data_IF_869625482223
#
_entry.id   IF_869625482223
#
_cell.length_a   1.000
_cell.length_b   1.000
_cell.length_c   1.000
_cell.angle_alpha   90.00
_cell.angle_beta   90.00
_cell.angle_gamma   90.00
#
_symmetry.space_group_name_H-M   'P 1'
#
loop_
_entity.id
_entity.type
_entity.pdbx_description
1 polymer ?
#
# COMPACT_ATOMS: atom_id res chain seq x y z
N UNK A 1 -45.16 20.73 -26.27
CA UNK A 1 -45.36 19.26 -26.59
C UNK A 1 -43.87 18.75 -27.10
N UNK A 2 -43.36 18.22 -26.76
CA UNK A 2 -43.22 16.94 -25.53
C UNK A 2 -41.39 16.82 -25.07
N UNK A 3 -42.03 16.71 -23.35
CA UNK A 3 -40.66 15.72 -22.77
C UNK A 3 -39.05 15.93 -23.04
N UNK A 4 -38.44 16.13 -22.31
CA UNK A 4 -37.21 15.96 -21.53
C UNK A 4 -36.37 14.66 -21.78
N UNK A 5 -35.16 14.79 -22.01
CA UNK A 5 -34.46 13.87 -21.41
C UNK A 5 -33.60 14.23 -20.83
N UNK A 6 -33.40 15.03 -19.78
CA UNK A 6 -32.08 15.40 -18.90
C UNK A 6 -31.20 13.89 -18.60
N UNK A 7 -30.01 14.14 -19.10
CA UNK A 7 -28.62 12.72 -18.89
C UNK A 7 -28.62 12.95 -17.66
N UNK A 8 -28.86 12.58 -16.58
CA UNK A 8 -28.64 12.37 -15.19
C UNK A 8 -27.43 10.95 -15.26
N UNK A 9 -26.45 12.22 -15.27
CA UNK A 9 -25.29 11.00 -15.20
C UNK A 9 -25.26 10.27 -13.82
N UNK A 10 -25.65 8.97 -13.87
CA UNK A 10 -25.25 8.13 -12.54
C UNK A 10 -23.85 7.56 -12.30
N UNK A 11 -22.92 8.82 -11.54
CA UNK A 11 -21.97 8.36 -11.19
C UNK A 11 -21.78 7.08 -10.18
N UNK A 12 -22.40 5.42 -10.38
CA UNK A 12 -22.28 4.74 -9.54
C UNK A 12 -21.19 4.63 -8.43
N UNK A 13 -20.75 4.85 -7.59
CA UNK A 13 -20.28 4.32 -6.41
C UNK A 13 -20.19 3.19 -6.13
N UNK A 14 -18.64 2.90 -7.02
CA UNK A 14 -18.61 1.23 -6.55
C UNK A 14 -18.49 1.48 -5.21
N UNK A 15 -18.75 0.55 -4.44
CA UNK A 15 -17.86 0.15 -2.69
C UNK A 15 -16.48 -0.09 -3.22
N UNK A 16 -15.84 0.15 -2.20
CA UNK A 16 -14.50 -0.08 -1.75
C UNK A 16 -14.57 -1.35 -0.86
N UNK A 17 -15.14 -2.60 -2.32
CA UNK A 17 -14.82 -3.95 -1.75
C UNK A 17 -13.93 -4.55 -2.83
N UNK A 18 -12.96 -5.11 -2.85
CA UNK A 18 -11.92 -6.21 -3.20
C UNK A 18 -11.64 -5.33 -4.62
N UNK A 19 -10.56 -4.62 -4.64
CA UNK A 19 -9.58 -5.01 -5.39
C UNK A 19 -8.31 -6.10 -5.58
N UNK A 20 -9.52 -7.28 -6.05
CA UNK A 20 -8.55 -8.51 -5.61
C UNK A 20 -7.69 -8.44 -6.79
N UNK A 21 -6.45 -8.12 -6.84
CA UNK A 21 -4.80 -8.37 -7.35
C UNK A 21 -5.17 -9.08 -8.77
N UNK A 22 -5.82 -8.97 -9.55
CA UNK A 22 -5.49 -9.65 -10.70
C UNK A 22 -4.34 -9.98 -11.60
N UNK A 23 -3.84 -10.86 -11.05
CA UNK A 23 -2.30 -11.08 -12.02
C UNK A 23 -2.85 -11.85 -13.40
N UNK A 24 -2.06 -11.54 -13.69
CA UNK A 24 -1.95 -11.76 -15.58
C UNK A 24 -2.28 -13.63 -16.00
N UNK A 25 -3.13 -13.56 -16.73
CA UNK A 25 -3.89 -15.11 -17.01
C UNK A 25 -2.42 -16.30 -16.96
N UNK A 26 -1.62 -15.39 -17.38
CA UNK A 26 -0.24 -16.19 -17.57
C UNK A 26 0.49 -16.67 -16.18
N UNK A 27 0.60 -15.67 -15.45
CA UNK A 27 1.03 -15.84 -13.96
C UNK A 27 0.16 -16.38 -12.82
N UNK A 28 -0.90 -16.57 -12.89
CA UNK A 28 -1.39 -17.64 -12.05
C UNK A 28 -1.41 -19.02 -12.81
N UNK A 29 -0.53 -19.80 -13.62
CA UNK A 29 -0.11 -21.23 -13.92
C UNK A 29 1.10 -21.49 -12.98
N UNK A 30 1.79 -19.98 -12.18
CA UNK A 30 3.04 -20.40 -11.10
C UNK A 30 2.69 -21.05 -10.16
N UNK A 31 3.08 -22.19 -9.69
CA UNK A 31 2.13 -22.74 -8.10
C UNK A 31 3.14 -22.25 -7.05
N UNK A 32 2.38 -22.27 -5.97
CA UNK A 32 2.65 -22.11 -4.96
C UNK A 32 3.71 -23.43 -4.10
N UNK A 33 4.90 -22.79 -4.99
CA UNK A 33 5.86 -24.27 -4.37
C UNK A 33 7.09 -23.32 -4.55
N UNK A 34 8.55 -23.60 -3.72
CA UNK A 34 9.75 -23.25 -4.20
C UNK A 34 10.00 -22.57 -5.63
N UNK A 35 9.70 -23.98 -6.44
CA UNK A 35 9.82 -23.48 -8.27
C UNK A 35 9.89 -22.48 -8.91
N UNK A 36 7.97 -22.43 -8.22
CA UNK A 36 7.40 -21.33 -8.71
C UNK A 36 7.47 -19.76 -7.96
N UNK A 37 8.56 -20.03 -6.78
CA UNK A 37 8.90 -18.32 -6.19
C UNK A 37 10.40 -18.53 -6.83
N UNK A 38 10.99 -19.49 -7.06
CA UNK A 38 12.58 -19.03 -7.76
C UNK A 38 12.40 -18.21 -9.17
N UNK A 39 11.41 -19.21 -9.93
CA UNK A 39 10.99 -18.70 -11.26
C UNK A 39 10.64 -17.13 -11.26
N UNK A 40 9.78 -16.83 -10.07
CA UNK A 40 9.27 -15.36 -9.93
C UNK A 40 10.15 -14.42 -9.38
N UNK A 41 11.23 -15.20 -8.82
CA UNK A 41 12.38 -14.44 -8.32
C UNK A 41 13.44 -13.78 -9.17
N UNK A 42 13.65 -14.95 -10.57
CA UNK A 42 14.39 -15.00 -11.82
C UNK A 42 13.94 -13.97 -12.48
N UNK A 43 12.46 -13.88 -12.89
CA UNK A 43 11.92 -12.58 -13.81
C UNK A 43 12.16 -11.07 -12.70
N UNK A 44 12.50 -11.20 -11.54
CA UNK A 44 11.92 -9.68 -10.56
C UNK A 44 13.46 -9.28 -11.44
N UNK A 45 14.83 -10.37 -11.00
CA UNK A 45 16.02 -10.06 -11.31
C UNK A 45 16.65 -10.14 -12.52
N UNK A 46 16.28 -10.89 -13.77
CA UNK A 46 16.39 -10.34 -14.82
C UNK A 46 16.42 -9.05 -15.41
N UNK A 47 17.63 -8.27 -15.86
CA UNK A 47 17.55 -6.79 -15.99
C UNK A 47 16.79 -6.86 -18.02
N UNK A 48 16.69 -7.74 -18.42
CA UNK A 48 16.05 -7.89 -19.77
C UNK A 48 14.62 -8.02 -19.45
N UNK A 49 14.23 -8.43 -18.61
CA UNK A 49 12.66 -8.56 -18.10
C UNK A 49 12.09 -6.98 -18.18
N UNK A 50 11.18 -6.85 -18.48
CA UNK A 50 9.99 -5.50 -18.75
C UNK A 50 9.71 -5.03 -17.36
N UNK A 51 9.70 -3.65 -17.05
CA UNK A 51 9.08 -3.39 -15.64
C UNK A 51 7.50 -4.04 -15.81
N UNK A 52 6.53 -3.80 -16.45
CA UNK A 52 4.79 -4.53 -16.79
C UNK A 52 5.52 -6.49 -16.44
N UNK A 53 6.35 -6.82 -16.75
CA UNK A 53 6.39 -8.27 -16.32
C UNK A 53 7.20 -8.70 -14.82
N UNK A 54 7.77 -7.54 -14.39
CA UNK A 54 8.55 -7.74 -13.37
C UNK A 54 7.13 -6.88 -12.19
N UNK A 55 6.43 -6.14 -12.27
CA UNK A 55 5.13 -5.83 -11.80
C UNK A 55 4.16 -7.28 -11.41
N UNK A 56 3.78 -7.97 -12.72
CA UNK A 56 3.36 -9.47 -12.65
C UNK A 56 3.40 -10.48 -11.70
N UNK A 57 4.98 -10.40 -11.93
CA UNK A 57 5.90 -11.62 -10.78
C UNK A 57 5.75 -11.15 -9.59
N UNK A 58 6.19 -9.54 -9.39
CA UNK A 58 5.68 -9.10 -7.67
C UNK A 58 3.80 -9.48 -7.40
N UNK A 59 3.04 -9.12 -8.14
CA UNK A 59 1.90 -9.30 -7.69
C UNK A 59 1.68 -11.29 -7.76
N UNK A 60 2.15 -11.97 -8.34
CA UNK A 60 1.83 -13.17 -8.23
C UNK A 60 2.72 -13.59 -6.54
N UNK A 61 3.94 -13.08 -6.36
CA UNK A 61 4.35 -13.43 -5.21
C UNK A 61 3.76 -12.85 -3.94
N UNK A 62 2.85 -11.89 -3.92
CA UNK A 62 2.10 -11.13 -3.07
C UNK A 62 0.79 -11.87 -3.03
N UNK A 63 0.62 -13.20 -3.68
CA UNK A 63 -0.86 -13.69 -3.75
C UNK A 63 -0.38 -15.21 -3.09
N UNK A 64 0.50 -15.63 -3.71
CA UNK A 64 1.67 -17.09 -3.07
C UNK A 64 1.81 -16.75 -1.70
N UNK A 65 1.64 -15.50 -1.11
CA UNK A 65 1.88 -15.09 0.52
C UNK A 65 0.82 -15.62 1.29
N UNK A 66 -0.73 -15.49 0.55
CA UNK A 66 -1.71 -15.95 0.92
C UNK A 66 -1.86 -17.26 1.02
N UNK A 67 -0.88 -17.93 -0.22
CA UNK A 67 -1.66 -19.43 -0.16
C UNK A 67 -0.27 -20.20 0.54
N UNK A 68 0.43 -19.71 0.39
CA UNK A 68 1.64 -20.76 1.48
C UNK A 68 1.85 -20.23 2.88
N UNK A 69 0.83 -19.60 3.81
CA UNK A 69 0.45 -19.31 4.68
C UNK A 69 0.58 -20.01 6.20
N UNK A 70 0.13 -21.00 5.70
CA UNK A 70 0.03 -22.56 6.96
C UNK A 70 0.90 -23.69 6.39
N UNK A 71 2.14 -23.09 5.69
CA UNK A 71 3.15 -23.88 4.79
C UNK A 71 4.25 -23.56 5.97
N UNK A 72 5.13 -25.18 6.08
CA UNK A 72 6.66 -24.83 6.27
C UNK A 72 7.09 -24.08 5.20
N UNK A 73 6.76 -23.64 4.16
CA UNK A 73 7.65 -22.47 3.14
C UNK A 73 8.63 -21.54 3.86
N UNK A 74 9.43 -21.19 4.23
CA UNK A 74 10.58 -20.13 4.55
C UNK A 74 9.52 -18.37 3.94
N UNK A 75 8.73 -17.51 4.72
CA UNK A 75 7.93 -16.54 4.31
C UNK A 75 8.96 -15.45 3.91
N UNK A 76 10.47 -15.36 4.20
CA UNK A 76 11.50 -14.34 4.07
C UNK A 76 12.03 -14.93 2.27
N UNK A 77 12.00 -15.74 1.93
CA UNK A 77 11.82 -16.43 0.29
C UNK A 77 11.28 -15.67 -0.74
N UNK A 78 9.87 -15.24 -0.35
CA UNK A 78 9.05 -14.25 -1.01
C UNK A 78 8.95 -12.87 -1.13
N UNK A 79 9.74 -12.73 0.04
CA UNK A 79 9.80 -11.24 0.09
C UNK A 79 10.92 -10.23 0.27
N UNK A 80 12.26 -11.10 0.14
CA UNK A 80 13.56 -10.74 -0.10
C UNK A 80 13.73 -10.21 -1.32
N UNK A 81 13.44 -10.65 -2.16
CA UNK A 81 13.44 -10.31 -3.90
C UNK A 81 12.79 -8.51 -3.75
N UNK A 82 11.69 -8.71 -3.58
CA UNK A 82 10.80 -7.71 -3.44
C UNK A 82 11.67 -6.68 -2.55
N UNK A 83 11.75 -6.94 -1.37
CA UNK A 83 12.56 -5.37 -0.86
C UNK A 83 14.23 -4.82 -1.64
N UNK A 84 14.86 -6.17 -2.01
CA UNK A 84 15.81 -5.66 -3.01
C UNK A 84 15.30 -4.54 -3.86
N UNK A 85 14.46 -5.13 -4.59
CA UNK A 85 13.58 -4.02 -5.89
C UNK A 85 13.03 -3.18 -5.62
N UNK A 86 12.78 -2.41 -4.47
CA UNK A 86 12.31 -0.94 -3.57
C UNK A 86 12.79 -0.08 -3.74
N UNK A 87 14.22 -0.74 -3.35
CA UNK A 87 15.19 0.84 -3.82
C UNK A 87 15.27 1.16 -5.29
N UNK A 88 15.09 2.53 -5.31
CA UNK A 88 14.53 3.61 -6.34
C UNK A 88 15.99 3.16 -7.37
N UNK A 89 15.89 3.25 -8.71
CA UNK A 89 17.17 3.02 -9.43
C UNK A 89 16.72 4.28 -10.87
N UNK A 90 17.14 5.06 -10.91
CA UNK A 90 17.65 5.93 -11.43
C UNK A 90 17.23 5.85 -12.85
N UNK A 91 18.13 5.10 -13.17
CA UNK A 91 18.68 4.26 -14.46
C UNK A 91 17.76 3.84 -15.46
N UNK A 92 16.22 3.33 -14.32
CA UNK A 92 15.72 2.44 -14.95
C UNK A 92 14.15 2.88 -15.18
N UNK A 93 13.58 3.53 -16.27
CA UNK A 93 12.83 4.14 -16.12
C UNK A 93 11.22 3.71 -16.23
N UNK A 94 10.43 4.41 -15.54
CA UNK A 94 9.14 3.67 -14.66
C UNK A 94 9.42 3.18 -13.49
N UNK A 95 10.61 3.06 -12.62
CA UNK A 95 11.12 1.87 -11.67
C UNK A 95 10.17 2.20 -10.87
N UNK A 96 9.28 3.43 -10.63
CA UNK A 96 8.35 3.71 -9.66
C UNK A 96 7.32 2.84 -9.42
N UNK A 97 6.61 2.65 -10.96
CA UNK A 97 5.30 1.43 -10.90
C UNK A 97 5.80 -0.04 -10.29
N UNK A 98 6.89 -0.40 -11.11
CA UNK A 98 7.61 -1.44 -10.08
C UNK A 98 7.35 -1.57 -8.18
N UNK A 99 8.20 -0.27 -7.80
CA UNK A 99 7.87 0.33 -6.57
C UNK A 99 6.12 0.22 -5.73
N UNK A 100 5.52 0.57 -6.62
CA UNK A 100 4.09 0.80 -6.29
C UNK A 100 3.47 -0.82 -5.84
N UNK A 101 3.77 -1.73 -7.02
CA UNK A 101 3.42 -3.03 -6.99
C UNK A 101 4.03 -4.13 -5.46
N UNK A 102 5.33 -3.36 -5.94
CA UNK A 102 5.89 -4.10 -4.66
C UNK A 102 5.13 -3.37 -3.04
N UNK A 103 5.01 -2.10 -2.65
CA UNK A 103 4.36 -2.34 -1.51
C UNK A 103 2.82 -2.60 -1.55
N UNK A 104 2.54 -2.43 -2.92
CA UNK A 104 0.95 -3.32 -2.63
C UNK A 104 1.48 -4.98 -2.26
N UNK A 105 1.77 -5.93 -2.86
CA UNK A 105 2.12 -7.31 -2.76
C UNK A 105 2.87 -7.24 -1.23
N UNK A 106 3.69 -6.38 -0.38
CA UNK A 106 4.17 -6.50 0.58
C UNK A 106 3.31 -6.32 1.80
N UNK A 107 2.32 -5.95 1.21
CA UNK A 107 0.89 -5.65 2.51
C UNK A 107 -0.33 -6.57 2.46
N UNK A 108 0.31 -7.56 1.71
CA UNK A 108 -0.33 -9.15 1.98
C UNK A 108 0.23 -9.83 2.76
N UNK A 109 1.72 -9.39 3.25
CA UNK A 109 2.68 -10.38 4.16
C UNK A 109 2.13 -10.37 5.67
N UNK A 110 0.82 -8.85 6.08
CA UNK A 110 0.55 -8.70 7.37
C UNK A 110 0.48 -9.72 8.36
N UNK A 111 0.10 -11.05 8.23
CA UNK A 111 0.07 -11.90 8.82
C UNK A 111 0.96 -12.73 9.01
N UNK A 112 1.74 -12.89 7.91
CA UNK A 112 2.79 -13.94 7.99
C UNK A 112 4.04 -14.30 9.23
N UNK A 113 4.52 -15.00 9.57
CA UNK A 113 5.32 -15.01 10.14
C UNK A 113 6.59 -13.94 9.76
N UNK A 114 7.97 -13.49 10.63
CA UNK A 114 8.56 -12.00 10.07
C UNK A 114 7.89 -11.09 9.24
N UNK A 115 6.80 -11.05 8.73
CA UNK A 115 5.89 -10.01 8.03
C UNK A 115 6.18 -8.71 8.63
N UNK A 116 6.19 -8.62 10.26
CA UNK A 116 6.75 -7.00 10.72
C UNK A 116 7.97 -6.55 10.11
N UNK A 117 9.11 -7.41 9.40
CA UNK A 117 10.39 -6.57 9.13
C UNK A 117 10.07 -5.86 8.32
N UNK A 118 8.89 -5.85 7.49
CA UNK A 118 8.50 -4.95 5.99
C UNK A 118 7.76 -3.79 6.38
N UNK A 119 7.27 -3.19 7.91
CA UNK A 119 7.10 -2.54 8.23
C UNK A 119 7.98 -1.26 8.12
N UNK A 120 9.19 -1.46 8.84
CA UNK A 120 10.15 -0.50 8.49
C UNK A 120 10.52 -0.17 6.79
N UNK A 121 10.39 -1.15 5.82
CA UNK A 121 11.09 -0.83 4.50
C UNK A 121 9.79 -0.33 3.92
N UNK A 122 8.77 -0.23 4.34
CA UNK A 122 7.33 0.96 4.02
C UNK A 122 7.17 1.72 4.33
N UNK A 123 7.80 1.86 5.53
CA UNK A 123 7.52 3.47 6.41
C UNK A 123 8.92 4.28 5.84
N UNK A 124 9.88 3.43 5.04
CA UNK A 124 10.91 4.69 4.51
C UNK A 124 10.40 4.81 3.36
N UNK A 125 9.47 3.92 2.58
CA UNK A 125 9.31 4.88 1.04
C UNK A 125 8.35 5.60 1.71
N UNK A 126 7.11 5.40 2.27
CA UNK A 126 6.63 6.33 3.02
C UNK A 126 6.79 7.92 3.62
N UNK A 127 7.62 7.55 4.20
CA UNK A 127 8.64 8.78 4.59
C UNK A 127 9.54 9.65 4.02
N UNK A 128 10.28 9.32 2.78
CA UNK A 128 11.11 9.95 2.07
C UNK A 128 10.11 10.75 0.91
N UNK A 129 10.44 12.15 1.07
CA UNK A 129 9.61 13.33 0.47
C UNK A 129 9.68 13.59 -0.77
N UNK A 130 11.05 12.45 -1.11
CA UNK A 130 11.81 12.57 -2.91
C UNK A 130 10.73 11.60 -3.42
N UNK A 131 10.14 11.07 -2.70
CA UNK A 131 9.72 9.53 -3.44
C UNK A 131 8.53 9.94 -4.04
N UNK A 132 8.13 9.20 -4.78
CA UNK A 132 7.44 9.07 -6.12
C UNK A 132 5.53 9.01 -5.16
N UNK A 133 4.79 9.91 -5.07
CA UNK A 133 3.47 10.14 -5.04
C UNK A 133 3.03 8.46 -4.45
N UNK A 134 2.90 8.16 -5.93
CA UNK A 134 1.86 7.15 -6.04
C UNK A 134 2.40 5.47 -5.28
N UNK A 135 3.82 5.51 -5.17
CA UNK A 135 4.90 4.87 -4.06
C UNK A 135 4.29 5.15 -2.66
N UNK A 136 4.65 6.40 -1.96
CA UNK A 136 3.74 6.63 -0.85
C UNK A 136 2.51 6.10 -0.51
N UNK A 137 1.59 6.43 -1.61
CA UNK A 137 0.50 6.23 -1.22
C UNK A 137 0.33 4.42 -0.92
N UNK A 138 0.94 3.76 -1.69
CA UNK A 138 0.71 2.24 -1.91
C UNK A 138 1.44 2.09 -0.39
N UNK A 139 2.21 2.24 0.06
CA UNK A 139 3.27 1.99 0.94
C UNK A 139 2.20 2.37 2.46
N UNK A 140 1.52 3.74 2.32
CA UNK A 140 0.62 3.71 3.07
C UNK A 140 -0.04 2.77 3.88
N UNK A 141 -1.07 2.91 2.00
CA UNK A 141 -2.16 2.03 2.23
C UNK A 141 -2.00 0.22 2.91
N UNK A 142 -0.61 0.15 2.42
CA UNK A 142 0.13 -1.16 2.62
C UNK A 142 0.38 -1.46 4.37
N UNK A 143 1.08 -0.05 4.78
CA UNK A 143 1.16 -0.29 6.23
C UNK A 143 0.21 -0.24 7.59
N UNK A 144 -1.00 0.44 6.59
CA UNK A 144 -2.91 -0.03 7.03
C UNK A 144 -3.34 -1.42 7.39
N UNK A 145 -2.74 -2.79 6.47
CA UNK A 145 -3.03 -3.63 7.00
C UNK A 145 -2.05 -4.31 7.57
N UNK A 146 -1.35 -3.69 8.13
CA UNK A 146 -0.31 -5.09 9.39
C UNK A 146 -1.12 -4.39 10.73
N UNK A 147 -2.17 -5.10 10.84
CA UNK A 147 -3.37 -4.85 11.91
C UNK A 147 -2.92 -5.49 13.62
N UNK A 148 -2.10 -6.79 12.83
CA UNK A 148 -1.39 -8.35 14.31
C UNK A 148 -0.35 -6.73 14.97
N UNK A 149 0.38 -6.28 13.97
CA UNK A 149 1.56 -5.21 14.24
C UNK A 149 1.26 -3.68 14.40
N UNK A 150 -0.28 -3.14 14.79
CA UNK A 150 -0.52 -1.64 14.90
C UNK A 150 0.46 -0.73 15.57
N UNK A 151 1.15 -1.45 16.71
CA UNK A 151 1.87 -0.92 17.52
C UNK A 151 2.94 0.01 15.97
N UNK A 152 4.02 -0.94 15.34
CA UNK A 152 4.83 -0.45 14.84
C UNK A 152 4.44 0.27 13.36
N UNK A 153 3.00 -0.43 12.96
CA UNK A 153 2.97 0.33 11.42
C UNK A 153 2.61 1.57 11.80
N UNK A 154 1.42 2.08 12.82
CA UNK A 154 1.34 3.20 13.08
C UNK A 154 2.30 4.07 13.37
N UNK A 155 3.79 3.78 14.44
CA UNK A 155 4.26 4.58 14.54
C UNK A 155 4.99 5.20 13.26
N UNK A 156 5.29 4.35 12.11
CA UNK A 156 5.48 4.83 10.65
C UNK A 156 4.88 5.52 10.05
N UNK A 157 3.46 5.41 9.77
CA UNK A 157 2.06 6.52 9.51
C UNK A 157 2.21 7.87 10.09
N UNK A 158 2.46 7.77 11.44
CA UNK A 158 2.12 8.71 11.86
C UNK A 158 3.35 9.49 11.43
N UNK A 159 4.73 9.25 11.66
CA UNK A 159 5.55 9.62 11.47
C UNK A 159 5.82 10.79 10.10
N UNK A 160 5.33 9.93 8.93
CA UNK A 160 5.32 9.99 7.66
C UNK A 160 3.50 11.40 8.20
N UNK A 161 2.70 11.42 8.66
CA UNK A 161 1.63 12.28 9.04
C UNK A 161 1.85 13.71 9.44
N UNK A 162 2.94 13.44 10.44
CA UNK A 162 4.15 14.91 11.32
C UNK A 162 4.67 15.51 9.80
N UNK A 163 5.33 14.81 9.32
CA UNK A 163 6.30 15.61 8.29
C UNK A 163 4.99 16.23 7.34
N UNK A 164 3.96 15.49 7.07
CA UNK A 164 3.38 16.26 6.01
C UNK A 164 2.58 17.13 6.35
N UNK A 165 2.31 17.31 7.83
CA UNK A 165 0.84 18.28 8.55
C UNK A 165 2.20 19.88 8.69
N UNK A 166 3.85 19.24 9.09
CA UNK A 166 4.48 20.33 8.66
C UNK A 166 4.35 21.41 7.41
N UNK A 167 4.54 20.20 6.30
CA UNK A 167 4.48 20.88 5.20
C UNK A 167 3.34 21.77 4.78
N UNK A 168 2.33 21.00 5.51
CA UNK A 168 0.94 22.16 5.27
C UNK A 168 0.48 21.48 4.24
N UNK A 169 -0.85 21.99 3.30
CA UNK A 169 -1.71 21.06 2.08
C UNK A 169 -0.89 21.68 0.84
N UNK A 170 -0.63 20.92 0.09
CA UNK A 170 -0.33 20.91 -1.27
C UNK A 170 -0.51 20.19 -2.20
N UNK A 171 -0.62 20.75 -3.50
CA UNK A 171 -1.47 19.88 -4.31
C UNK A 171 -0.86 18.44 -4.50
N UNK A 172 0.65 18.35 -4.65
CA UNK A 172 1.29 16.90 -4.45
C UNK A 172 1.27 16.08 -3.31
N UNK A 173 0.41 16.33 -1.98
CA UNK A 173 0.56 15.77 -0.78
C UNK A 173 -0.80 15.21 -0.37
N UNK A 174 -1.57 16.08 -0.75
CA UNK A 174 -3.20 15.65 -0.61
C UNK A 174 -3.55 14.39 -0.49
N UNK A 175 -3.11 13.71 -1.39
CA UNK A 175 -3.97 12.23 -1.84
C UNK A 175 -2.97 11.12 -0.80
N UNK A 176 -1.48 11.14 -0.59
CA UNK A 176 -0.84 10.84 0.71
C UNK A 176 -1.25 11.12 1.64
N UNK A 177 -1.80 12.67 2.44
CA UNK A 177 -2.08 12.44 3.46
C UNK A 177 -3.52 11.83 3.82
N UNK A 178 -4.17 11.63 2.42
CA UNK A 178 -5.47 10.68 2.68
C UNK A 178 -5.06 9.35 2.82
N UNK A 179 -4.08 8.96 2.24
CA UNK A 179 -3.89 7.53 2.38
C UNK A 179 -3.30 7.22 3.55
N UNK A 180 -2.28 7.94 4.32
CA UNK A 180 -1.97 7.81 5.67
C UNK A 180 -2.62 8.03 6.81
N UNK A 181 -4.06 8.82 6.65
CA UNK A 181 -5.45 9.07 7.60
C UNK A 181 -5.96 7.54 7.20
N UNK A 182 -6.53 7.12 5.90
CA UNK A 182 -6.66 5.81 5.86
C UNK A 182 -6.14 4.93 6.29
N UNK A 183 -4.73 4.68 6.21
CA UNK A 183 -3.82 3.54 7.08
C UNK A 183 -4.15 3.68 8.51
N UNK A 184 -3.84 4.80 9.09
CA UNK A 184 -4.57 5.01 10.45
C UNK A 184 -5.88 4.39 10.83
N UNK A 185 -6.59 4.42 10.61
CA UNK A 185 -8.13 4.46 10.86
C UNK A 185 -8.29 2.71 10.24
N UNK A 186 -7.76 2.25 8.90
CA UNK A 186 -7.51 0.99 8.84
C UNK A 186 -7.24 0.51 10.52
N UNK A 187 -6.18 0.38 10.83
CA UNK A 187 -5.28 -0.06 11.77
C UNK A 187 -6.05 -0.36 13.50
N UNK A 188 -6.60 1.61 13.43
CA UNK A 188 -7.48 1.76 14.53
C UNK A 188 -6.70 1.72 16.38
N UNK A 189 -5.29 2.19 16.01
CA UNK A 189 -4.54 2.31 17.07
C UNK A 189 -4.86 3.76 17.42
N UNK A 190 -4.96 3.60 18.76
CA UNK A 190 -5.43 4.69 19.58
C UNK A 190 -4.61 5.90 19.54
N UNK A 191 -3.19 5.68 19.29
CA UNK A 191 -2.24 6.66 19.22
C UNK A 191 -2.63 7.66 17.95
N UNK A 192 -3.20 7.58 17.18
CA UNK A 192 -3.49 8.04 15.91
C UNK A 192 -4.71 8.90 16.26
N UNK A 193 -5.37 9.33 17.24
CA UNK A 193 -6.35 10.11 18.28
C UNK A 193 -5.79 11.29 17.96
N UNK A 194 -5.04 11.73 18.30
CA UNK A 194 -5.02 12.99 18.60
C UNK A 194 -4.25 13.69 17.48
N UNK A 195 -3.44 12.83 16.12
CA UNK A 195 -2.72 13.20 15.39
C UNK A 195 -3.90 13.81 13.88
N UNK A 196 -5.13 12.62 14.26
CA UNK A 196 -6.58 12.57 13.41
C UNK A 196 -7.40 13.77 13.43
N UNK A 197 -7.29 13.93 15.09
CA UNK A 197 -8.00 15.26 15.20
C UNK A 197 -7.03 17.03 14.95
N UNK A 198 -5.85 16.66 14.80
CA UNK A 198 -5.56 17.90 14.40
C UNK A 198 -5.33 17.91 12.68
N UNK A 199 -5.37 16.78 12.35
CA UNK A 199 -5.90 17.37 10.75
C UNK A 199 -7.34 17.58 10.42
N UNK A 200 -8.31 17.55 11.13
CA UNK A 200 -9.73 17.57 11.37
C UNK A 200 -9.59 19.04 11.31
N UNK A 201 -8.81 19.99 12.00
CA UNK A 201 -8.31 21.15 12.56
C UNK A 201 -7.70 22.13 11.77
N UNK A 202 -6.84 21.18 11.06
CA UNK A 202 -5.92 21.54 10.06
C UNK A 202 -6.68 22.95 8.86
N UNK A 203 -5.83 23.31 7.66
CA UNK A 203 -6.02 23.79 6.57
C UNK A 203 -6.25 23.07 5.29
N UNK A 204 -6.06 21.40 5.81
CA UNK A 204 -6.10 20.15 4.67
C UNK A 204 -7.56 20.75 4.01
N UNK A 205 -7.83 20.40 3.00
CA UNK A 205 -9.35 20.25 2.22
C UNK A 205 -10.09 19.70 3.03
N UNK A 206 -11.49 19.64 2.63
CA UNK A 206 -12.85 18.87 3.78
C UNK A 206 -12.63 17.52 3.34
N UNK A 207 -12.31 17.29 1.94
CA UNK A 207 -12.20 15.13 1.86
C UNK A 207 -10.86 15.13 2.99
N UNK A 208 -9.99 15.64 2.68
CA UNK A 208 -8.94 14.73 4.02
C UNK A 208 -9.57 14.86 5.17
N UNK A 209 -10.23 15.81 6.17
CA UNK A 209 -10.76 16.15 7.20
C UNK A 209 -11.93 15.09 7.49
N UNK A 210 -12.76 15.04 6.10
CA UNK A 210 -14.03 13.77 6.41
C UNK A 210 -13.67 12.52 6.72
N UNK A 211 -12.23 12.06 5.66
CA UNK A 211 -11.71 10.96 5.89
C UNK A 211 -10.77 10.87 7.68
N UNK A 212 -10.25 11.82 8.05
CA UNK A 212 -9.32 11.89 9.20
C UNK A 212 -11.04 11.71 10.44
N UNK A 213 -11.88 12.07 10.02
CA UNK A 213 -13.30 11.89 10.85
C UNK A 213 -13.78 10.65 10.89
N UNK A 214 -13.73 9.60 9.76
CA UNK A 214 -14.20 8.49 9.99
C UNK A 214 -13.44 7.74 10.61
N UNK A 215 -11.92 7.93 10.28
CA UNK A 215 -10.60 7.10 10.88
C UNK A 215 -10.96 7.17 12.34
N UNK A 216 -11.34 8.45 13.12
CA UNK A 216 -11.66 8.06 14.34
C UNK A 216 -12.55 7.47 14.98
N UNK A 217 -13.91 7.41 13.78
CA UNK A 217 -14.44 6.08 14.51
C UNK A 217 -14.23 4.77 14.32
N UNK A 218 -12.93 4.73 13.99
CA UNK A 218 -12.18 3.00 13.57
C UNK A 218 -11.65 2.77 14.65
N UNK A 219 -11.31 4.11 15.61
CA UNK A 219 -9.92 3.87 16.88
C UNK A 219 -10.72 2.46 17.61
N UNK A 220 -9.88 1.90 18.37
CA UNK A 220 -9.83 1.12 18.96
C UNK A 220 -9.42 1.38 20.65
N UNK A 221 -10.18 1.35 21.55
CA UNK A 221 -10.00 2.24 23.29
C UNK A 221 -9.64 0.59 23.94
N UNK A 222 -9.91 -0.54 23.56
CA UNK A 222 -9.02 -1.69 24.54
C UNK A 222 -7.59 -1.56 24.83
#
# INVERSE_FOLDING_TARGET
>A
MKYWMMLVLFCLFAPAALLAQETAPIFNRIPANEKGVEELTRLLSDPSVRIEEKSNAVDRLGVLARQLYNSDFPPEKLYNPMLGALTPRSEEPYHHVLRIHICQALGNFWNLKGGQDLIPALGRRLQDLQEHEEVRIAAALSLGKFRNQSEMAAQELLGALDKEVERGPQSDNITVVTAVVQGLGTLGDKRAFVPLMKIIKSRFPAGVKKEAQRSLESIRWD
#
